data_IF_202392776691
#
_entry.id   IF_202392776691
#
_cell.length_a   1.000
_cell.length_b   1.000
_cell.length_c   1.000
_cell.angle_alpha   90.00
_cell.angle_beta   90.00
_cell.angle_gamma   90.00
#
_symmetry.space_group_name_H-M   'P 1'
#
loop_
_entity.id
_entity.type
_entity.pdbx_description
1 polymer ?
#
# COMPACT_ATOMS: atom_id res chain seq x y z
N UNK A 1 7.77 -6.41 -29.38
CA UNK A 1 7.64 -6.11 -27.89
C UNK A 1 8.20 -5.07 -27.41
N UNK A 2 6.34 -4.21 -26.70
CA UNK A 2 6.51 -3.06 -25.85
C UNK A 2 7.08 -3.80 -24.84
N UNK A 3 8.02 -3.43 -24.68
CA UNK A 3 8.37 -3.20 -22.76
C UNK A 3 7.66 -2.77 -21.79
N UNK A 4 6.57 -3.25 -21.14
CA UNK A 4 5.85 -3.28 -19.65
C UNK A 4 6.73 -2.61 -18.68
N UNK A 5 7.29 -1.25 -18.28
CA UNK A 5 7.96 -1.18 -16.60
C UNK A 5 6.66 -1.34 -15.82
N UNK A 6 7.20 -1.80 -14.66
CA UNK A 6 6.46 -2.27 -13.12
C UNK A 6 6.82 -0.90 -12.07
N UNK A 7 6.43 -0.29 -11.69
CA UNK A 7 6.86 0.15 -10.41
C UNK A 7 6.81 -0.81 -9.01
N UNK A 8 7.50 -1.34 -8.88
CA UNK A 8 6.86 -2.26 -7.67
C UNK A 8 7.46 -1.98 -6.22
N UNK A 9 7.18 -2.11 -4.98
CA UNK A 9 7.40 -1.98 -3.82
C UNK A 9 7.93 -0.53 -3.40
N UNK A 10 7.40 0.93 -4.50
CA UNK A 10 7.65 2.02 -3.91
C UNK A 10 6.94 2.33 -2.67
N UNK A 11 8.45 2.40 -1.19
CA UNK A 11 7.75 2.55 -0.62
C UNK A 11 6.97 3.57 0.19
N UNK A 12 6.30 4.19 0.44
CA UNK A 12 5.73 5.53 1.63
C UNK A 12 5.17 5.31 2.83
N UNK A 13 6.74 4.66 3.47
CA UNK A 13 6.70 5.02 4.89
C UNK A 13 6.86 6.11 5.60
N UNK A 14 7.60 7.21 4.54
CA UNK A 14 8.09 8.91 4.93
C UNK A 14 6.97 9.52 4.83
N UNK A 15 6.56 9.99 6.21
CA UNK A 15 5.53 10.94 6.51
C UNK A 15 6.20 12.41 6.08
N UNK A 16 7.12 12.80 6.22
CA UNK A 16 7.57 14.45 5.56
C UNK A 16 7.10 14.35 3.98
N UNK A 17 7.45 13.17 3.38
CA UNK A 17 7.78 12.98 1.95
C UNK A 17 6.13 12.70 1.20
N UNK A 18 5.35 11.85 2.00
CA UNK A 18 3.98 11.45 1.92
C UNK A 18 2.91 11.90 2.59
N UNK A 19 2.76 12.97 3.90
CA UNK A 19 2.03 13.40 4.29
C UNK A 19 0.40 13.40 4.06
N UNK A 20 0.60 14.41 2.66
CA UNK A 20 -0.93 13.99 1.75
C UNK A 20 -1.72 13.13 1.50
N UNK A 21 -0.95 12.04 1.27
CA UNK A 21 -1.57 10.47 0.92
C UNK A 21 -1.62 9.99 1.79
N UNK A 22 -0.89 9.47 3.13
CA UNK A 22 -0.89 9.06 4.49
C UNK A 22 -2.43 9.84 5.31
N UNK A 23 -2.17 10.96 5.00
CA UNK A 23 -4.01 11.69 5.37
C UNK A 23 -4.87 11.42 4.61
N UNK A 24 -5.07 10.81 4.04
CA UNK A 24 -6.11 10.57 3.04
C UNK A 24 -6.50 9.15 3.10
N UNK A 25 -6.10 8.23 3.62
CA UNK A 25 -5.48 6.75 3.96
C UNK A 25 -5.71 6.99 5.51
N UNK A 26 -5.59 7.99 6.20
CA UNK A 26 -6.21 8.10 8.11
C UNK A 26 -7.83 8.17 7.87
N UNK A 27 -8.34 8.69 6.96
CA UNK A 27 -9.88 8.54 6.83
C UNK A 27 -10.53 7.74 6.64
N UNK A 28 -10.19 6.16 6.36
CA UNK A 28 -10.57 4.61 5.94
C UNK A 28 -11.28 4.40 7.44
N UNK A 29 -12.27 3.81 7.50
CA UNK A 29 -12.70 2.76 8.54
C UNK A 29 -11.48 2.58 9.33
N UNK A 30 -12.02 1.94 10.46
CA UNK A 30 -10.55 1.61 11.45
C UNK A 30 -9.78 0.42 11.14
N UNK A 31 -10.79 -0.79 11.06
CA UNK A 31 -10.61 -1.85 10.34
C UNK A 31 -9.20 -1.87 9.00
N UNK A 32 -9.54 -1.02 8.34
CA UNK A 32 -8.91 -0.35 7.23
C UNK A 32 -7.04 0.31 7.40
N UNK A 33 -6.99 0.91 8.39
CA UNK A 33 -6.15 1.87 8.94
C UNK A 33 -5.25 1.21 9.21
N UNK A 34 -3.78 1.75 8.34
CA UNK A 34 -2.52 1.33 8.78
C UNK A 34 -1.89 0.98 10.52
N UNK A 35 -2.54 2.19 11.09
CA UNK A 35 -2.25 2.54 12.32
C UNK A 35 -4.38 2.35 13.20
N UNK A 36 -4.10 1.24 13.81
CA UNK A 36 -5.43 1.20 14.59
C UNK A 36 -5.06 0.14 15.68
N UNK A 37 -5.71 0.75 16.94
CA UNK A 37 -5.83 -0.12 18.12
C UNK A 37 -5.87 -1.86 17.89
N UNK A 38 -7.11 -1.93 16.95
CA UNK A 38 -7.62 -3.33 16.52
C UNK A 38 -6.31 -4.20 15.43
N UNK A 39 -5.80 -3.74 15.06
CA UNK A 39 -4.24 -3.68 14.43
C UNK A 39 -3.24 -4.62 15.18
N UNK A 40 -2.64 -6.07 15.03
CA UNK A 40 -1.56 -6.45 15.61
C UNK A 40 -0.68 -5.70 15.67
N UNK A 41 -0.36 -5.32 14.30
CA UNK A 41 1.15 -4.93 13.29
C UNK A 41 1.70 -3.32 14.15
N UNK A 42 0.30 -2.67 14.77
CA UNK A 42 0.89 -1.45 15.51
C UNK A 42 1.47 -1.60 16.52
N UNK A 43 1.04 -2.86 16.98
CA UNK A 43 1.65 -2.96 18.58
C UNK A 43 2.98 -3.26 18.42
N UNK A 44 3.46 -3.45 16.76
CA UNK A 44 5.22 -4.11 17.36
C UNK A 44 6.26 -3.38 17.68
N UNK A 45 5.98 -1.75 18.06
CA UNK A 45 6.90 -0.78 18.56
C UNK A 45 7.80 -0.58 17.47
N UNK A 46 8.13 -1.20 16.41
CA UNK A 46 9.25 -1.36 15.17
C UNK A 46 8.38 -1.36 13.69
N UNK A 47 9.31 -0.58 12.66
CA UNK A 47 8.57 -0.80 11.80
C UNK A 47 8.81 -2.05 10.29
N UNK A 48 7.70 -2.22 10.14
CA UNK A 48 8.18 -3.34 8.89
C UNK A 48 7.68 -2.98 7.69
N UNK A 49 8.32 -3.08 6.69
CA UNK A 49 8.14 -2.31 5.28
C UNK A 49 7.33 -3.31 4.39
N UNK A 50 6.35 -3.16 4.06
CA UNK A 50 4.88 -3.31 3.38
C UNK A 50 4.06 -4.19 4.13
N UNK A 51 4.19 -4.27 5.45
CA UNK A 51 3.45 -4.60 6.32
C UNK A 51 2.71 -3.66 7.36
N UNK A 52 3.34 -3.26 7.67
CA UNK A 52 2.85 -1.89 8.85
C UNK A 52 3.40 -0.10 7.62
N UNK A 53 3.99 -0.28 7.25
CA UNK A 53 3.64 0.85 5.97
C UNK A 53 2.68 0.69 4.74
N UNK A 54 2.63 1.55 3.96
CA UNK A 54 2.12 1.89 3.07
C UNK A 54 3.22 1.59 1.44
N UNK A 55 2.98 0.72 0.84
CA UNK A 55 3.57 0.27 -0.34
C UNK A 55 2.66 0.68 -1.75
N UNK A 56 3.55 1.29 -2.54
CA UNK A 56 2.62 1.18 -4.16
C UNK A 56 3.19 1.04 -5.18
N UNK A 57 2.30 0.35 -5.47
CA UNK A 57 2.58 -0.59 -7.00
C UNK A 57 2.07 0.32 -7.73
N UNK A 58 3.20 0.92 -9.24
CA UNK A 58 2.94 1.61 -10.18
C UNK A 58 2.69 0.54 -10.97
N UNK A 59 1.50 0.77 -12.36
CA UNK A 59 1.67 0.32 -13.60
C UNK A 59 1.26 0.70 -14.53
N UNK A 60 2.08 0.34 -15.52
CA UNK A 60 1.46 1.07 -17.06
C UNK A 60 0.78 0.27 -18.03
N UNK A 61 -0.69 0.25 -17.83
CA UNK A 61 -1.30 -0.88 -18.97
C UNK A 61 -2.35 -1.09 -18.10
N UNK A 62 -3.77 -1.52 -18.78
CA UNK A 62 -5.04 -1.21 -19.07
C UNK A 62 -5.67 -2.78 -17.66
N UNK A 63 -5.12 -3.83 -17.64
CA UNK A 63 -5.66 -4.89 -16.96
C UNK A 63 -4.68 -6.56 -17.11
N UNK A 64 -3.79 -6.49 -15.46
CA UNK A 64 -3.64 -7.77 -14.79
C UNK A 64 -4.28 -7.82 -13.66
N UNK A 65 -4.58 -8.88 -13.35
CA UNK A 65 -5.05 -9.51 -12.49
C UNK A 65 -4.01 -10.10 -11.30
N UNK A 66 -3.76 -9.17 -9.89
CA UNK A 66 -3.02 -9.49 -9.17
C UNK A 66 -3.21 -11.11 -8.43
N UNK A 67 -2.00 -12.05 -8.57
CA UNK A 67 -2.22 -13.18 -7.95
C UNK A 67 -0.99 -13.09 -6.39
N UNK A 68 -1.28 -12.60 -5.74
CA UNK A 68 -0.23 -12.49 -4.46
C UNK A 68 -0.94 -13.71 -3.52
N UNK A 69 -0.09 -13.60 -2.58
CA UNK A 69 0.08 -15.05 -1.52
C UNK A 69 0.59 -14.52 -0.18
N UNK A 70 -0.16 -14.18 0.93
CA UNK A 70 0.17 -13.60 1.88
C UNK A 70 1.32 -14.43 2.69
N UNK A 71 3.03 -13.73 2.68
CA UNK A 71 3.74 -14.48 3.31
C UNK A 71 3.51 -14.94 4.62
N UNK A 72 2.34 -14.26 5.45
CA UNK A 72 2.48 -14.26 7.04
C UNK A 72 1.15 -14.60 7.60
N UNK A 73 0.15 -14.90 6.53
CA UNK A 73 -1.69 -15.30 6.90
C UNK A 73 -1.99 -13.76 7.28
N UNK A 74 -1.31 -12.52 7.61
CA UNK A 74 -1.99 -11.04 7.40
C UNK A 74 -2.61 -10.71 6.64
N UNK A 75 -3.92 -10.09 6.88
CA UNK A 75 -5.00 -9.65 5.84
C UNK A 75 -3.90 -8.17 5.02
N UNK A 76 -4.15 -8.55 3.82
CA UNK A 76 -3.44 -6.86 2.97
C UNK A 76 -4.60 -6.47 2.00
N UNK A 77 -4.71 -5.40 2.48
CA UNK A 77 -5.83 -4.07 2.00
C UNK A 77 -5.30 -3.34 0.50
N UNK A 78 -5.86 -3.68 -0.82
CA UNK A 78 -5.28 -2.91 -1.83
C UNK A 78 -6.48 -2.44 -2.59
N UNK A 79 -5.97 -0.83 -2.26
CA UNK A 79 -6.57 -0.07 -3.41
C UNK A 79 -6.16 0.61 -4.57
N UNK A 80 -7.15 0.45 -5.72
CA UNK A 80 -6.56 0.83 -7.29
C UNK A 80 -6.97 2.82 -7.67
N UNK A 81 -5.87 3.00 -6.67
CA UNK A 81 -5.93 4.29 -7.76
C UNK A 81 -5.70 4.27 -9.16
N UNK A 82 -6.42 4.76 -10.13
CA UNK A 82 -6.34 5.26 -11.05
C UNK A 82 -5.89 6.76 -11.16
N UNK A 83 -5.06 6.98 -12.05
CA UNK A 83 -4.96 8.48 -12.52
C UNK A 83 -4.81 8.21 -13.77
N UNK A 84 -5.67 9.21 -14.40
CA UNK A 84 -5.40 9.54 -16.01
C UNK A 84 -4.59 10.23 -16.23
N UNK A 85 -3.31 9.66 -16.97
CA UNK A 85 -2.24 9.94 -17.49
C UNK A 85 -2.80 10.55 -19.33
N UNK A 86 -3.22 12.13 -18.93
CA UNK A 86 -3.65 12.60 -20.50
C UNK A 86 -2.11 12.79 -20.69
#
# INVERSE_FOLDING_TARGET
MKMLKFGTNVDLSDDNKWKSQLQELSKMPPFCRLISGCNMLSHLGHTVLGMNTTQLYMKVGENLRYIYKSLSNFCFLYFKASTLIC
#
